data_IF_522355847792
#
_entry.id   IF_522355847792
#
_cell.length_a   1.000
_cell.length_b   1.000
_cell.length_c   1.000
_cell.angle_alpha   90.00
_cell.angle_beta   90.00
_cell.angle_gamma   90.00
#
_symmetry.space_group_name_H-M   'P 1'
#
loop_
_entity.id
_entity.type
_entity.pdbx_description
1 polymer ?
#
# COMPACT_ATOMS: atom_id res chain seq x y z
N UNK A 1 12.45 11.81 11.61
CA UNK A 1 11.39 11.33 11.26
C UNK A 1 10.07 11.89 11.88
N UNK A 2 9.68 12.73 10.93
CA UNK A 2 9.15 14.06 11.91
C UNK A 2 7.41 13.35 12.87
N UNK A 3 6.74 12.39 11.94
CA UNK A 3 5.89 12.10 12.59
C UNK A 3 5.44 10.88 13.50
N UNK A 4 6.66 10.45 13.64
CA UNK A 4 7.01 8.76 14.64
C UNK A 4 6.26 9.15 15.94
N UNK A 5 6.54 10.31 16.57
CA UNK A 5 6.45 10.81 18.33
C UNK A 5 4.61 11.08 18.12
N UNK A 6 4.16 11.42 17.18
CA UNK A 6 2.57 10.78 16.72
C UNK A 6 1.92 9.85 16.77
N UNK A 7 2.33 8.42 16.67
CA UNK A 7 2.45 7.53 16.74
C UNK A 7 2.13 7.19 14.93
N UNK A 8 2.67 7.44 14.33
CA UNK A 8 2.35 7.02 12.46
C UNK A 8 3.54 6.30 12.37
N UNK A 9 3.66 5.62 11.60
CA UNK A 9 4.68 4.73 10.34
C UNK A 9 5.04 5.08 9.39
N UNK A 10 5.96 5.07 8.61
CA UNK A 10 5.80 4.90 7.09
C UNK A 10 5.47 4.38 6.53
N UNK A 11 4.90 3.87 5.57
CA UNK A 11 4.31 2.69 5.28
C UNK A 11 4.99 2.45 3.93
N UNK A 12 4.80 3.81 2.96
CA UNK A 12 5.04 3.44 1.86
C UNK A 12 6.55 4.87 1.64
N UNK A 13 6.77 4.59 0.17
CA UNK A 13 7.28 5.99 -0.09
C UNK A 13 7.47 6.00 -1.76
N UNK A 14 6.62 6.68 -2.42
CA UNK A 14 6.78 7.25 -3.66
C UNK A 14 7.42 8.31 -4.12
N UNK A 15 8.85 7.97 -4.36
CA UNK A 15 10.07 8.77 -4.60
C UNK A 15 9.89 9.57 -6.45
N UNK A 16 9.59 10.64 -6.49
CA UNK A 16 9.58 11.09 -7.80
C UNK A 16 11.06 11.76 -8.60
N UNK A 17 11.38 11.40 -9.79
CA UNK A 17 12.70 11.40 -10.13
C UNK A 17 12.66 11.94 -11.14
N UNK A 18 13.88 13.10 -11.60
CA UNK A 18 13.77 13.16 -12.91
C UNK A 18 15.06 12.65 -13.64
N UNK A 19 14.54 11.96 -15.13
CA UNK A 19 16.37 12.00 -15.91
C UNK A 19 16.80 13.04 -16.63
N UNK A 20 17.95 13.45 -16.22
CA UNK A 20 18.64 14.34 -17.33
C UNK A 20 18.29 13.73 -18.90
N UNK A 21 18.57 14.61 -19.44
CA UNK A 21 18.26 14.58 -21.20
C UNK A 21 19.39 13.63 -21.59
N UNK A 22 20.54 13.78 -21.36
CA UNK A 22 21.45 13.49 -21.97
C UNK A 22 21.91 11.75 -21.36
N UNK A 23 21.21 11.12 -20.54
CA UNK A 23 20.94 9.72 -19.90
C UNK A 23 20.18 9.00 -20.56
N UNK A 24 19.24 9.64 -21.82
CA UNK A 24 18.65 8.97 -22.65
C UNK A 24 19.28 7.89 -23.56
N UNK A 25 20.30 9.10 -23.84
CA UNK A 25 21.34 8.03 -25.12
C UNK A 25 22.35 6.97 -24.37
N UNK A 26 22.93 6.89 -23.02
CA UNK A 26 23.33 6.19 -22.89
C UNK A 26 22.88 5.05 -22.04
N UNK A 27 21.83 4.71 -21.82
CA UNK A 27 20.77 3.50 -20.92
C UNK A 27 19.84 3.81 -20.00
N UNK A 28 20.03 3.07 -18.90
CA UNK A 28 18.71 3.44 -17.44
C UNK A 28 19.76 4.38 -16.52
N UNK A 29 19.87 5.62 -16.65
CA UNK A 29 20.30 6.52 -15.98
C UNK A 29 19.62 6.92 -14.63
N UNK A 30 19.86 6.74 -13.60
CA UNK A 30 19.38 7.10 -12.03
C UNK A 30 19.11 8.36 -12.21
N UNK A 31 17.85 8.24 -12.07
CA UNK A 31 17.04 10.04 -11.71
C UNK A 31 17.55 10.55 -10.45
N UNK A 32 17.67 12.00 -10.61
CA UNK A 32 17.75 12.47 -9.42
C UNK A 32 16.66 12.96 -8.62
N UNK A 33 16.38 12.38 -7.78
CA UNK A 33 15.35 12.34 -6.75
C UNK A 33 15.04 14.19 -6.87
N UNK A 34 13.81 14.31 -6.69
CA UNK A 34 12.90 15.55 -6.69
C UNK A 34 12.29 15.66 -5.17
N UNK A 35 11.50 14.80 -5.11
CA UNK A 35 10.67 14.95 -3.57
C UNK A 35 9.79 13.67 -3.66
N UNK A 36 9.02 13.19 -2.59
CA UNK A 36 8.42 11.93 -2.61
C UNK A 36 7.32 12.05 -1.75
N UNK A 37 6.49 11.50 -2.51
CA UNK A 37 4.79 11.47 -1.38
C UNK A 37 5.41 10.11 -0.32
N UNK A 38 4.40 10.40 0.69
CA UNK A 38 4.95 9.32 1.47
C UNK A 38 3.59 9.29 2.31
N UNK A 39 2.88 7.70 2.88
CA UNK A 39 2.15 7.19 3.42
C UNK A 39 2.41 6.60 4.36
N UNK A 40 1.74 7.41 5.53
CA UNK A 40 1.76 6.80 7.09
C UNK A 40 0.26 6.57 7.52
N UNK A 41 0.44 5.28 8.24
CA UNK A 41 -0.16 4.55 8.85
C UNK A 41 0.01 4.43 10.36
N UNK A 42 -0.73 4.49 10.99
CA UNK A 42 -0.68 4.23 12.47
C UNK A 42 -1.42 2.51 13.00
N UNK A 43 0.42 2.07 13.41
CA UNK A 43 0.19 0.67 13.83
C UNK A 43 -1.55 0.06 14.76
N UNK A 44 -1.71 -0.78 14.20
CA UNK A 44 -3.12 -1.31 14.61
C UNK A 44 -3.70 -1.21 16.22
N UNK A 45 -2.30 -1.72 16.83
CA UNK A 45 -2.63 -1.24 18.51
C UNK A 45 -2.60 0.16 18.52
N UNK A 46 -1.92 1.09 18.26
CA UNK A 46 -2.03 2.23 18.41
C UNK A 46 -3.47 3.13 18.18
N UNK A 47 -3.76 2.70 17.14
CA UNK A 47 -5.09 3.40 16.27
C UNK A 47 -6.53 2.47 17.37
N UNK A 48 -6.05 1.11 17.74
CA UNK A 48 -6.86 0.65 18.74
C UNK A 48 -7.48 1.13 19.94
N UNK A 49 -5.91 1.62 20.70
CA UNK A 49 -5.91 2.56 21.46
C UNK A 49 -6.56 3.96 21.41
N UNK A 50 -6.40 4.71 20.34
CA UNK A 50 -7.07 5.97 19.82
C UNK A 50 -8.53 5.64 20.01
N UNK A 51 -8.99 4.72 19.16
CA UNK A 51 -10.80 4.51 19.09
C UNK A 51 -11.41 4.39 20.40
N UNK A 52 -10.78 3.50 20.99
CA UNK A 52 -11.37 3.08 22.25
C UNK A 52 -11.49 4.63 23.19
N UNK A 53 -11.01 5.73 22.73
CA UNK A 53 -10.99 6.93 23.54
C UNK A 53 -12.35 7.49 22.90
N UNK A 54 -12.75 7.09 21.80
CA UNK A 54 -13.94 7.89 21.39
C UNK A 54 -15.36 7.52 21.76
N UNK A 55 -16.69 8.20 21.54
CA UNK A 55 -17.65 7.50 21.75
C UNK A 55 -18.54 7.50 20.43
N UNK A 56 -19.43 6.43 20.81
CA UNK A 56 -20.56 6.72 19.82
C UNK A 56 -20.19 6.36 18.24
N UNK A 57 -20.30 6.33 17.45
CA UNK A 57 -20.53 6.55 15.95
C UNK A 57 -18.82 6.99 15.11
N UNK A 58 -18.09 7.72 16.22
CA UNK A 58 -17.09 8.27 15.21
C UNK A 58 -16.02 6.85 15.18
N UNK A 59 -16.45 6.01 16.59
CA UNK A 59 -15.08 5.24 16.10
C UNK A 59 -15.13 3.91 15.02
N UNK A 60 -16.48 2.97 14.49
CA UNK A 60 -17.19 2.79 13.45
C UNK A 60 -16.98 3.57 12.21
N UNK A 61 -16.47 4.89 11.99
CA UNK A 61 -16.66 6.08 11.00
C UNK A 61 -15.38 5.68 10.74
N UNK A 62 -14.24 6.37 11.99
CA UNK A 62 -12.65 5.87 11.69
C UNK A 62 -11.92 4.81 11.09
N UNK A 63 -12.62 3.86 12.06
CA UNK A 63 -12.04 2.60 11.65
C UNK A 63 -12.21 2.08 10.02
N UNK A 64 -13.77 2.70 9.36
CA UNK A 64 -13.83 2.26 8.28
C UNK A 64 -12.87 2.76 7.25
N UNK A 65 -12.96 4.31 7.42
CA UNK A 65 -11.55 5.28 6.55
C UNK A 65 -10.92 4.84 6.80
N UNK A 66 -10.06 4.03 7.42
CA UNK A 66 -8.65 3.86 7.66
C UNK A 66 -8.58 2.13 6.68
N UNK A 67 -9.60 1.06 7.00
CA UNK A 67 -10.12 0.30 5.80
C UNK A 67 -9.82 0.83 4.24
N UNK A 68 -10.83 1.93 4.41
CA UNK A 68 -10.88 2.25 2.58
C UNK A 68 -9.54 2.76 2.11
N UNK A 69 -8.89 3.33 3.06
CA UNK A 69 -7.21 3.96 2.66
C UNK A 69 -6.81 3.15 2.76
N UNK A 70 -6.96 1.97 3.46
CA UNK A 70 -5.60 0.44 2.73
C UNK A 70 -6.14 -0.08 1.82
N UNK A 71 -7.40 0.17 1.31
CA UNK A 71 -8.00 -0.47 0.23
C UNK A 71 -7.38 -0.01 -1.54
N UNK A 72 -7.81 1.97 -1.16
CA UNK A 72 -7.90 2.72 -2.03
C UNK A 72 -6.06 2.40 -2.67
N UNK A 73 -5.16 2.16 -1.86
CA UNK A 73 -3.76 2.54 -1.71
C UNK A 73 -3.19 0.22 -1.92
N UNK A 74 -4.34 -0.02 -1.80
CA UNK A 74 -3.76 -1.73 -2.27
C UNK A 74 -3.01 -2.48 -0.78
N UNK A 75 -3.23 -1.67 0.30
CA UNK A 75 -2.91 -2.82 1.66
C UNK A 75 -4.18 -3.49 2.00
N UNK A 76 -4.37 -4.58 1.41
CA UNK A 76 -5.65 -5.07 1.90
C UNK A 76 -5.08 -6.10 2.70
N UNK A 77 -3.76 -6.19 3.06
CA UNK A 77 -3.21 -6.96 4.27
C UNK A 77 -3.35 -6.53 5.73
N UNK A 78 -3.02 -5.16 5.73
CA UNK A 78 -3.17 -4.38 6.51
C UNK A 78 -4.53 -4.07 6.80
N UNK A 79 -5.65 -3.46 5.94
CA UNK A 79 -6.80 -3.64 6.05
C UNK A 79 -7.73 -4.86 6.77
N UNK A 80 -7.11 -6.15 6.47
CA UNK A 80 -7.32 -7.04 6.92
C UNK A 80 -7.20 -7.31 8.19
N UNK A 81 -5.59 -6.58 8.78
CA UNK A 81 -5.57 -7.10 9.92
C UNK A 81 -5.98 -5.86 11.14
N UNK A 82 -6.19 -4.66 10.43
CA UNK A 82 -7.02 -3.89 11.42
C UNK A 82 -8.35 -4.26 11.64
N UNK A 83 -8.95 -5.24 11.12
CA UNK A 83 -10.10 -5.65 11.04
C UNK A 83 -10.29 -7.09 11.44
N UNK A 84 -9.06 -7.67 11.84
CA UNK A 84 -8.56 -8.37 12.99
C UNK A 84 -8.71 -8.05 14.43
N UNK A 85 -7.42 -7.36 14.63
CA UNK A 85 -7.31 -6.29 16.06
C UNK A 85 -8.77 -5.51 16.44
N UNK A 86 -9.51 -4.83 15.36
CA UNK A 86 -9.80 -3.83 16.25
C UNK A 86 -11.35 -3.95 15.91
N UNK A 87 -12.02 -4.60 14.83
CA UNK A 87 -13.06 -5.37 14.17
C UNK A 87 -13.70 -5.24 15.45
N UNK A 88 -14.25 -6.71 15.91
CA UNK A 88 -14.94 -7.03 17.23
C UNK A 88 -15.42 -6.35 18.45
N UNK A 89 -14.31 -4.82 18.60
CA UNK A 89 -14.67 -3.75 19.48
C UNK A 89 -15.51 -2.85 19.25
N UNK A 90 -15.96 -2.50 17.88
CA UNK A 90 -16.64 -1.51 17.18
C UNK A 90 -17.26 -2.03 15.71
N UNK A 91 -17.58 -2.97 15.75
CA UNK A 91 -18.81 -3.98 14.74
C UNK A 91 -19.01 -5.30 15.01
N UNK A 92 -20.71 -5.58 14.46
CA UNK A 92 -21.05 -7.28 15.06
C UNK A 92 -20.27 -8.06 13.99
N UNK A 93 -19.89 -9.49 14.23
CA UNK A 93 -19.90 -10.28 13.57
C UNK A 93 -20.08 -10.63 12.58
N UNK A 94 -21.18 -10.01 11.89
CA UNK A 94 -21.92 -10.10 10.64
C UNK A 94 -21.21 -8.98 9.78
N UNK A 95 -21.29 -8.22 10.24
CA UNK A 95 -20.56 -6.36 9.80
C UNK A 95 -19.02 -6.47 8.98
N UNK A 96 -18.14 -7.39 10.54
CA UNK A 96 -16.71 -8.03 10.42
C UNK A 96 -16.89 -8.85 9.00
N UNK A 97 -17.77 -10.12 9.17
CA UNK A 97 -17.04 -11.22 8.42
C UNK A 97 -17.91 -10.38 6.71
N UNK A 98 -19.00 -9.85 6.40
CA UNK A 98 -18.76 -8.78 5.34
C UNK A 98 -17.66 -8.03 5.12
N UNK A 99 -17.03 -7.37 5.82
CA UNK A 99 -16.15 -6.49 5.23
C UNK A 99 -14.58 -7.40 5.33
N UNK A 100 -14.80 -8.25 5.86
CA UNK A 100 -13.08 -9.35 5.47
C UNK A 100 -13.76 -9.64 4.42
N UNK A 101 -14.68 -10.26 3.79
CA UNK A 101 -15.46 -10.90 2.42
C UNK A 101 -14.22 -9.82 1.18
N UNK A 102 -15.71 -8.57 1.27
CA UNK A 102 -15.12 -7.66 0.45
C UNK A 102 -13.41 -6.96 0.39
N UNK A 103 -13.12 -6.89 1.09
CA UNK A 103 -11.55 -6.62 1.15
C UNK A 103 -10.71 -7.79 0.15
N UNK A 104 -10.95 -9.37 0.60
CA UNK A 104 -10.39 -10.46 -0.18
C UNK A 104 -11.03 -10.46 -1.42
N UNK A 105 -12.14 -9.99 -1.53
CA UNK A 105 -12.99 -10.00 -3.04
C UNK A 105 -12.00 -8.91 -4.18
N UNK A 106 -11.71 -7.79 -3.51
CA UNK A 106 -10.82 -6.75 -4.20
C UNK A 106 -9.39 -7.26 -4.36
N UNK A 107 -9.28 -8.15 -3.29
CA UNK A 107 -7.41 -8.60 -3.07
C UNK A 107 -7.16 -8.57 -4.96
N UNK A 108 -5.55 -8.39 -5.68
CA UNK A 108 -5.20 -8.53 -6.60
C UNK A 108 -5.34 -10.03 -7.04
N UNK A 109 -5.44 -10.23 -7.98
CA UNK A 109 -5.30 -11.93 -8.57
C UNK A 109 -3.98 -12.56 -8.02
N UNK A 110 -3.30 -11.65 -8.39
CA UNK A 110 -1.88 -12.28 -7.78
C UNK A 110 -1.56 -13.00 -6.28
N UNK A 111 -1.99 -12.40 -5.43
CA UNK A 111 -2.28 -12.41 -3.99
C UNK A 111 -2.80 -13.91 -3.87
N UNK A 112 -3.74 -14.37 -5.05
CA UNK A 112 -4.26 -15.79 -4.66
C UNK A 112 -3.58 -17.16 -5.49
N UNK A 113 -3.07 -16.17 -6.25
CA UNK A 113 -2.26 -17.71 -7.17
C UNK A 113 -1.30 -18.36 -6.33
N UNK A 114 -1.17 -19.72 -5.98
CA UNK A 114 -0.13 -20.39 -5.04
C UNK A 114 0.86 -19.84 -5.37
N UNK A 115 2.11 -20.01 -4.40
CA UNK A 115 3.53 -20.24 -4.56
C UNK A 115 4.00 -21.57 -4.88
N UNK A 116 4.79 -21.23 -6.46
CA UNK A 116 5.06 -22.46 -7.42
C UNK A 116 6.90 -22.34 -6.82
N UNK A 117 7.21 -23.36 -7.21
CA UNK A 117 8.99 -23.73 -7.63
C UNK A 117 9.16 -22.56 -8.86
N UNK A 118 9.85 -21.48 -8.67
CA UNK A 118 10.41 -21.34 -10.05
C UNK A 118 9.83 -19.65 -10.26
N UNK A 119 8.79 -19.27 -9.28
CA UNK A 119 7.57 -18.27 -9.59
C UNK A 119 8.61 -17.18 -9.06
N UNK A 120 9.67 -16.84 -8.60
CA UNK A 120 10.32 -15.72 -8.51
C UNK A 120 11.38 -15.53 -9.83
N UNK A 121 11.83 -16.62 -10.44
CA UNK A 121 12.52 -16.64 -11.61
C UNK A 121 11.68 -16.27 -12.96
N UNK A 122 10.36 -16.22 -12.70
CA UNK A 122 9.64 -16.19 -13.77
C UNK A 122 9.17 -14.27 -13.83
N UNK A 123 8.89 -14.59 -12.18
CA UNK A 123 8.59 -12.58 -12.27
C UNK A 123 9.46 -11.69 -12.56
N UNK A 124 10.77 -12.03 -12.19
CA UNK A 124 12.06 -11.76 -12.55
C UNK A 124 12.50 -11.35 -14.04
N UNK A 125 11.88 -12.66 -15.21
CA UNK A 125 12.04 -12.90 -16.75
C UNK A 125 11.23 -11.81 -17.18
N UNK A 126 9.69 -11.78 -16.56
CA UNK A 126 8.82 -10.91 -16.88
C UNK A 126 8.73 -9.55 -16.47
N UNK A 127 9.94 -8.86 -15.24
CA UNK A 127 10.46 -7.98 -15.28
C UNK A 127 11.49 -7.14 -16.22
N UNK A 128 12.39 -8.04 -16.72
CA UNK A 128 13.70 -7.80 -17.54
C UNK A 128 12.71 -7.91 -18.96
N UNK A 129 11.73 -8.50 -19.03
CA UNK A 129 10.81 -8.39 -20.91
C UNK A 129 10.14 -7.23 -20.37
N UNK A 130 9.84 -6.66 -19.42
CA UNK A 130 9.28 -5.33 -19.29
C UNK A 130 9.88 -4.10 -19.73
N UNK A 131 11.15 -4.21 -18.83
CA UNK A 131 12.23 -3.19 -18.93
C UNK A 131 12.50 -2.97 -20.25
N UNK A 132 12.52 -4.45 -21.40
CA UNK A 132 12.95 -4.05 -22.79
C UNK A 132 12.04 -3.26 -23.24
N UNK A 133 10.94 -3.61 -23.27
CA UNK A 133 9.63 -2.75 -23.92
C UNK A 133 9.13 -1.55 -23.37
N UNK A 134 9.77 -1.11 -22.31
CA UNK A 134 9.05 0.34 -21.66
C UNK A 134 9.90 1.28 -22.74
N UNK A 135 9.14 2.32 -22.56
CA UNK A 135 9.64 3.28 -23.66
C UNK A 135 10.72 4.27 -23.18
N UNK A 136 11.65 4.21 -23.57
CA UNK A 136 13.20 5.48 -23.33
C UNK A 136 12.15 6.59 -23.19
N UNK A 137 11.61 7.35 -21.74
CA UNK A 137 10.85 8.56 -21.68
C UNK A 137 11.46 9.48 -20.74
N UNK A 138 11.98 10.36 -21.06
CA UNK A 138 12.67 11.55 -19.95
C UNK A 138 11.93 11.35 -18.81
N UNK A 139 10.32 11.08 -18.70
CA UNK A 139 9.56 11.10 -17.08
C UNK A 139 9.60 9.12 -16.55
N UNK A 140 10.00 9.45 -15.75
CA UNK A 140 10.02 8.00 -15.07
C UNK A 140 8.43 7.53 -14.88
N UNK A 141 7.91 6.50 -14.91
CA UNK A 141 6.78 6.26 -15.28
C UNK A 141 6.92 5.28 -13.40
N UNK A 142 6.70 6.29 -12.79
CA UNK A 142 6.71 5.81 -10.87
C UNK A 142 5.28 5.25 -10.45
N UNK A 143 5.33 3.61 -10.08
CA UNK A 143 4.04 3.63 -9.76
C UNK A 143 3.26 4.22 -8.77
N UNK A 144 1.74 4.17 -8.66
CA UNK A 144 1.14 4.94 -7.47
C UNK A 144 1.58 3.99 -6.33
N UNK A 145 1.59 5.40 -5.13
CA UNK A 145 1.42 5.10 -4.14
C UNK A 145 0.78 3.98 -3.57
N UNK A 146 1.20 3.04 -2.81
CA UNK A 146 0.37 1.47 -2.46
C UNK A 146 0.19 0.39 -3.27
N UNK A 147 0.66 0.91 -5.12
CA UNK A 147 0.70 -0.23 -6.10
C UNK A 147 2.14 -1.25 -6.68
N UNK A 148 2.08 -2.10 -5.73
CA UNK A 148 3.23 -2.58 -6.06
C UNK A 148 3.45 -3.74 -7.08
#
# INVERSE_FOLDING_TARGET
>A
MFLRPFGFDLIDLRPVSWKRSVGATVGDSKGQLMYADALYFRPPVVLRSALGKMSGTLAPSKLLRAVSICQIYGFFDYGLELMDIIGSDVFDEGEIRHLRAHLRSEAPLASRLPNFPGRERLAELLMKLSGWLTPRSHKVKQPRLGNF
#
